data_IF_325078735629
#
_entry.id   IF_325078735629
#
_cell.length_a   1.000
_cell.length_b   1.000
_cell.length_c   1.000
_cell.angle_alpha   90.00
_cell.angle_beta   90.00
_cell.angle_gamma   90.00
#
_symmetry.space_group_name_H-M   'P 1'
#
loop_
_entity.id
_entity.type
_entity.pdbx_description
1 polymer ?
#
# COMPACT_ATOMS: atom_id res chain seq x y z
N UNK A 1 -4.46 -12.46 -18.15
CA UNK A 1 -5.75 -11.83 -17.19
C UNK A 1 -5.51 -10.31 -17.75
N UNK A 2 -6.33 -9.91 -18.21
CA UNK A 2 -6.65 -8.63 -18.31
C UNK A 2 -6.38 -7.96 -17.18
N UNK A 3 -6.01 -7.83 -16.39
CA UNK A 3 -6.12 -7.24 -14.85
C UNK A 3 -4.83 -5.94 -15.02
N UNK A 4 -5.27 -4.72 -14.93
CA UNK A 4 -4.48 -3.31 -14.44
C UNK A 4 -3.65 -3.75 -13.18
N UNK A 5 -2.30 -3.41 -13.43
CA UNK A 5 -0.67 -3.59 -12.44
C UNK A 5 -0.24 -2.40 -12.71
N UNK A 6 0.08 -1.51 -11.09
CA UNK A 6 0.73 -0.50 -11.18
C UNK A 6 1.73 -1.62 -10.12
N UNK A 7 2.91 -1.33 -10.69
CA UNK A 7 4.47 -1.85 -10.08
C UNK A 7 4.76 -0.78 -8.85
N UNK A 8 5.03 -1.39 -7.81
CA UNK A 8 5.46 -1.18 -6.65
C UNK A 8 6.45 -1.51 -5.94
N UNK A 9 7.67 -0.85 -6.33
CA UNK A 9 9.02 -0.89 -5.00
C UNK A 9 9.67 0.12 -4.14
N UNK A 10 9.69 0.02 -3.22
CA UNK A 10 10.54 0.99 -2.17
C UNK A 10 12.34 1.15 -2.15
N UNK A 11 12.91 2.33 -2.71
CA UNK A 11 13.98 2.82 -2.29
C UNK A 11 14.86 2.39 -1.15
N UNK A 12 13.95 2.93 -0.05
CA UNK A 12 14.32 2.83 1.57
C UNK A 12 13.36 2.13 2.14
N UNK A 13 13.55 1.45 3.20
CA UNK A 13 12.65 0.98 4.35
C UNK A 13 12.66 1.69 4.98
N UNK A 14 12.64 3.09 5.53
CA UNK A 14 12.84 3.71 6.01
C UNK A 14 11.93 3.78 7.56
N UNK A 15 11.32 2.42 7.82
CA UNK A 15 10.71 2.27 9.41
C UNK A 15 11.41 1.17 9.92
N UNK A 16 12.16 0.37 9.39
CA UNK A 16 12.71 -0.77 9.79
C UNK A 16 12.99 -1.04 11.91
N UNK A 17 12.56 -2.60 12.00
CA UNK A 17 12.43 -2.19 13.43
C UNK A 17 13.81 -2.69 13.84
N UNK A 18 15.07 -3.01 13.75
CA UNK A 18 16.45 -3.00 13.91
C UNK A 18 17.28 -1.75 13.27
N UNK A 19 18.11 -1.09 13.89
CA UNK A 19 18.97 -0.31 12.86
C UNK A 19 20.54 -1.31 11.94
N UNK A 20 20.57 -2.60 12.38
CA UNK A 20 21.26 -3.19 11.38
C UNK A 20 20.32 -3.91 10.43
N UNK A 21 19.14 -3.71 10.58
CA UNK A 21 18.68 -4.17 8.59
C UNK A 21 18.97 -3.48 7.80
N UNK A 22 18.93 -4.33 6.95
CA UNK A 22 19.31 -3.47 5.44
C UNK A 22 17.76 -2.48 4.88
N UNK A 23 18.25 -1.23 4.50
CA UNK A 23 17.27 0.05 4.25
C UNK A 23 16.54 -0.16 3.14
N UNK A 24 17.70 -0.82 1.96
CA UNK A 24 17.69 -0.57 0.46
C UNK A 24 19.08 -0.16 -0.55
N UNK A 25 18.49 0.73 -1.39
CA UNK A 25 19.67 1.10 -2.53
C UNK A 25 19.87 2.99 -2.41
N UNK A 26 18.68 3.57 -1.79
CA UNK A 26 18.81 4.74 -1.46
C UNK A 26 17.75 4.95 -2.63
N UNK A 27 17.85 6.88 -3.03
CA UNK A 27 16.44 7.01 -3.44
C UNK A 27 17.35 7.17 -5.42
N UNK A 28 18.36 7.44 -4.96
CA UNK A 28 18.77 7.66 -6.90
C UNK A 28 19.22 6.54 -7.51
N UNK A 29 19.45 5.68 -7.04
CA UNK A 29 19.78 4.50 -7.67
C UNK A 29 18.77 3.62 -8.04
N UNK A 30 17.43 3.89 -6.94
CA UNK A 30 16.19 3.49 -6.69
C UNK A 30 15.27 4.07 -8.16
N UNK A 31 15.63 5.19 -7.97
CA UNK A 31 14.54 6.36 -9.14
C UNK A 31 15.09 5.87 -10.33
N UNK A 32 16.52 5.35 -10.60
CA UNK A 32 17.11 4.99 -11.74
C UNK A 32 16.23 3.38 -12.25
N UNK A 33 16.09 2.39 -11.55
CA UNK A 33 15.48 1.42 -11.70
C UNK A 33 14.08 1.44 -11.92
N UNK A 34 13.14 2.03 -11.19
CA UNK A 34 11.61 2.20 -10.94
C UNK A 34 11.71 2.73 -12.67
N UNK A 35 12.55 3.89 -13.43
CA UNK A 35 12.74 4.47 -14.68
C UNK A 35 12.42 3.23 -15.49
N UNK A 36 13.95 2.39 -15.35
CA UNK A 36 14.06 1.57 -16.77
C UNK A 36 12.35 0.74 -16.40
N UNK A 37 12.25 0.06 -15.31
CA UNK A 37 11.25 -0.43 -15.39
C UNK A 37 9.72 -0.31 -15.92
N UNK A 38 9.81 1.14 -15.49
CA UNK A 38 8.09 1.99 -16.13
C UNK A 38 8.81 1.76 -17.39
N UNK A 39 9.55 1.93 -18.11
CA UNK A 39 9.61 2.17 -19.83
C UNK A 39 9.71 0.68 -20.44
N UNK A 40 10.33 -0.54 -19.64
CA UNK A 40 10.57 -1.09 -20.50
C UNK A 40 9.04 -2.23 -20.32
N UNK A 41 8.21 -2.31 -19.31
CA UNK A 41 7.19 -2.95 -19.35
C UNK A 41 6.01 -1.94 -19.45
N UNK A 42 6.13 -0.16 -19.62
CA UNK A 42 5.07 0.54 -19.93
C UNK A 42 4.01 -0.07 -18.80
N UNK A 43 4.85 0.42 -17.71
CA UNK A 43 3.73 0.14 -16.37
C UNK A 43 3.51 1.29 -15.40
N UNK A 44 2.37 1.78 -15.04
CA UNK A 44 2.47 2.73 -13.81
C UNK A 44 3.38 2.07 -12.70
N UNK A 45 4.06 3.05 -12.41
CA UNK A 45 5.08 2.96 -11.24
C UNK A 45 4.17 3.72 -10.10
N UNK A 46 4.48 3.22 -8.32
CA UNK A 46 4.43 3.48 -7.34
C UNK A 46 5.29 3.48 -6.77
N UNK A 47 5.73 4.50 -5.40
CA UNK A 47 7.10 4.17 -4.48
C UNK A 47 6.40 5.01 -3.22
N UNK A 48 6.68 4.61 -2.42
CA UNK A 48 6.54 5.46 -0.79
C UNK A 48 7.98 6.80 -0.69
N UNK A 49 7.15 7.53 -0.41
CA UNK A 49 8.15 8.82 0.16
C UNK A 49 8.29 8.90 1.85
N UNK A 50 9.17 8.94 2.12
CA UNK A 50 9.69 9.43 3.97
C UNK A 50 9.59 10.78 4.62
N UNK A 51 9.99 11.73 3.48
CA UNK A 51 9.88 13.12 3.87
C UNK A 51 9.55 13.94 2.77
N UNK A 52 9.22 15.28 3.02
CA UNK A 52 8.59 16.12 1.92
C UNK A 52 10.02 16.76 1.15
N UNK A 53 10.83 16.52 1.86
CA UNK A 53 12.15 16.66 0.73
C UNK A 53 11.94 15.89 -0.96
N UNK A 54 12.11 14.71 -0.54
CA UNK A 54 11.84 13.61 -1.28
C UNK A 54 10.61 13.77 -2.71
N UNK A 55 9.63 14.37 -2.32
CA UNK A 55 8.73 14.25 -2.90
C UNK A 55 8.55 15.34 -4.55
N UNK A 56 9.19 16.17 -4.40
CA UNK A 56 9.65 16.98 -6.05
C UNK A 56 10.08 15.87 -6.86
N UNK A 57 11.27 15.03 -6.44
CA UNK A 57 12.37 14.06 -6.72
C UNK A 57 12.09 12.84 -7.13
N UNK A 58 11.15 12.34 -6.34
CA UNK A 58 10.45 11.49 -6.84
C UNK A 58 9.25 11.01 -7.79
N UNK A 59 8.66 12.17 -7.78
CA UNK A 59 7.96 12.91 -8.56
C UNK A 59 7.81 12.93 -10.23
N UNK A 60 9.35 13.32 -10.86
CA UNK A 60 9.83 13.45 -12.06
C UNK A 60 10.11 11.87 -11.84
N UNK A 61 9.98 10.73 -11.53
CA UNK A 61 10.06 9.42 -12.33
C UNK A 61 8.66 8.32 -11.87
N UNK A 62 8.00 8.68 -11.08
CA UNK A 62 6.65 7.88 -10.52
C UNK A 62 5.39 8.37 -10.75
N UNK A 63 4.36 7.70 -10.95
CA UNK A 63 2.94 8.38 -11.08
C UNK A 63 2.07 8.28 -9.95
N UNK A 64 2.50 7.64 -8.91
CA UNK A 64 2.06 7.90 -7.96
C UNK A 64 3.09 7.79 -6.53
N UNK A 65 2.89 8.67 -5.76
CA UNK A 65 3.08 8.39 -4.27
C UNK A 65 2.84 8.24 -3.50
N UNK A 66 3.28 6.98 -2.57
CA UNK A 66 2.40 6.51 -1.62
C UNK A 66 2.96 7.36 -0.38
N UNK A 67 2.36 7.60 0.83
CA UNK A 67 2.31 7.86 1.86
C UNK A 67 2.49 6.60 3.26
N UNK A 68 3.22 6.73 3.81
CA UNK A 68 3.30 5.31 4.62
C UNK A 68 2.84 5.52 5.22
N UNK A 69 1.94 4.37 6.35
CA UNK A 69 0.83 4.27 7.19
C UNK A 69 1.03 5.22 8.41
N UNK A 70 2.40 5.17 9.00
CA UNK A 70 3.26 5.63 10.11
C UNK A 70 3.21 7.52 9.99
N UNK A 71 3.18 7.61 8.87
CA UNK A 71 3.06 8.81 7.93
C UNK A 71 1.89 9.82 7.90
N UNK A 72 0.81 8.84 7.48
CA UNK A 72 -0.64 9.62 7.26
C UNK A 72 -0.98 10.86 7.71
N UNK A 73 -0.93 10.91 8.96
CA UNK A 73 -0.92 12.56 9.60
C UNK A 73 0.20 13.45 9.36
N UNK A 74 1.17 13.40 9.06
CA UNK A 74 2.34 14.18 8.51
C UNK A 74 1.99 15.54 8.08
N UNK A 75 1.36 16.62 8.05
CA UNK A 75 0.76 17.45 7.13
C UNK A 75 1.81 17.69 6.25
N UNK A 76 3.36 18.41 6.83
CA UNK A 76 4.04 18.62 5.65
C UNK A 76 4.18 17.50 4.78
N UNK A 77 4.71 16.55 4.88
CA UNK A 77 4.67 15.44 3.91
C UNK A 77 3.25 15.42 2.88
N UNK A 78 1.95 15.63 3.36
CA UNK A 78 1.00 15.56 2.60
C UNK A 78 1.33 16.90 2.06
N UNK A 79 1.44 17.75 1.93
CA UNK A 79 1.14 19.18 1.68
C UNK A 79 2.73 19.32 0.55
N UNK A 80 3.56 18.56 0.97
CA UNK A 80 4.63 18.23 -0.50
C UNK A 80 4.16 17.32 -1.38
N UNK A 81 3.49 16.56 -1.21
CA UNK A 81 3.47 15.31 -1.94
C UNK A 81 1.52 15.83 -2.84
N UNK A 82 1.09 16.79 -2.42
CA UNK A 82 0.41 17.15 -2.84
C UNK A 82 0.61 18.20 -3.88
N UNK A 83 1.49 18.99 -3.89
CA UNK A 83 2.04 20.12 -4.49
C UNK A 83 3.13 19.33 -6.20
N UNK A 84 2.81 18.04 -5.84
CA UNK A 84 3.36 17.24 -7.73
C UNK A 84 1.84 17.15 -8.48
N UNK A 85 2.37 16.49 -9.36
CA UNK A 85 1.28 16.38 -10.09
C UNK A 85 0.63 14.28 -10.23
N UNK A 86 1.73 13.68 -9.57
CA UNK A 86 1.37 12.49 -8.75
C UNK A 86 -0.24 12.12 -8.60
N UNK A 87 -0.48 11.04 -8.36
CA UNK A 87 -1.67 10.83 -7.87
C UNK A 87 -0.86 10.51 -6.22
N UNK A 88 -1.88 10.64 -5.10
CA UNK A 88 -1.34 10.87 -3.95
C UNK A 88 -1.97 9.43 -3.25
N UNK A 89 -1.86 7.94 -2.63
CA UNK A 89 -1.95 7.17 -2.44
C UNK A 89 -1.83 6.95 -0.75
N UNK A 90 -2.21 7.33 0.39
CA UNK A 90 -2.45 7.72 1.24
C UNK A 90 -2.51 6.27 2.27
N UNK A 91 -1.47 5.44 2.70
CA UNK A 91 -2.00 4.26 3.78
C UNK A 91 -2.40 4.50 4.79
N UNK A 92 -3.68 4.23 5.10
CA UNK A 92 -4.22 4.43 6.49
C UNK A 92 -3.90 3.64 7.62
N UNK A 93 -3.23 4.46 8.31
CA UNK A 93 -2.25 4.33 9.84
C UNK A 93 -3.17 3.27 10.49
N UNK A 94 -2.88 2.49 11.00
CA UNK A 94 -3.00 1.46 12.09
C UNK A 94 -3.93 1.69 13.26
N UNK A 95 -3.51 3.14 13.63
CA UNK A 95 -4.02 3.31 14.76
C UNK A 95 -4.77 4.59 14.32
N UNK A 96 -5.57 4.63 13.28
CA UNK A 96 -6.74 6.19 12.61
C UNK A 96 -7.65 5.04 12.20
N UNK A 97 -8.46 5.86 13.10
CA UNK A 97 -9.99 5.36 13.11
C UNK A 97 -10.36 5.75 11.12
N UNK A 98 -10.96 4.80 10.49
CA UNK A 98 -11.51 5.19 8.90
C UNK A 98 -12.04 6.71 8.90
N UNK A 99 -12.97 7.17 9.74
CA UNK A 99 -13.88 8.48 9.44
C UNK A 99 -13.00 9.47 9.80
N UNK A 100 -11.81 9.11 10.26
CA UNK A 100 -10.69 10.38 10.24
C UNK A 100 -9.66 10.52 9.10
N UNK A 101 -9.90 9.06 8.71
CA UNK A 101 -8.70 9.62 6.92
C UNK A 101 -10.08 10.71 5.99
N UNK A 102 -10.91 11.37 6.32
CA UNK A 102 -11.35 12.25 5.60
C UNK A 102 -10.29 13.83 6.28
N UNK A 103 -9.97 13.80 7.10
CA UNK A 103 -9.12 15.10 7.29
C UNK A 103 -7.70 14.91 6.75
N UNK A 104 -7.20 13.79 6.04
CA UNK A 104 -6.38 13.65 5.62
C UNK A 104 -6.48 13.72 4.05
N UNK A 105 -7.37 13.24 3.75
CA UNK A 105 -7.75 13.76 2.29
C UNK A 105 -8.01 15.19 2.26
N UNK A 106 -8.78 15.68 2.87
CA UNK A 106 -8.81 17.33 2.83
C UNK A 106 -7.89 17.69 2.97
N UNK A 107 -6.45 17.53 3.88
CA UNK A 107 -5.09 18.13 3.64
C UNK A 107 -4.79 18.36 2.26
N UNK A 108 -4.71 16.84 1.52
CA UNK A 108 -4.17 17.03 0.35
C UNK A 108 -5.19 17.73 -0.91
N UNK A 109 -6.09 17.39 -0.42
CA UNK A 109 -7.28 18.27 -1.80
C UNK A 109 -7.47 19.77 -1.26
N UNK A 110 -7.11 19.71 -0.17
CA UNK A 110 -6.98 21.94 -0.08
C UNK A 110 -5.80 22.09 -0.53
N UNK A 111 -4.65 21.31 -0.81
CA UNK A 111 -3.38 21.87 -1.13
C UNK A 111 -3.47 22.01 -2.57
N UNK A 112 -4.77 21.26 -3.59
CA UNK A 112 -4.62 21.63 -5.26
C UNK A 112 -4.80 20.09 -5.58
N UNK A 113 -4.71 19.34 -4.87
CA UNK A 113 -4.55 17.66 -5.75
C UNK A 113 -5.85 16.90 -5.62
N UNK A 114 -6.65 16.92 -6.38
CA UNK A 114 -7.42 15.94 -6.13
C UNK A 114 -7.38 14.45 -6.23
N UNK A 115 -5.84 14.09 -6.96
CA UNK A 115 -5.95 12.95 -7.56
C UNK A 115 -5.27 11.85 -6.41
N UNK A 116 -6.27 11.44 -5.61
CA UNK A 116 -6.48 10.91 -3.74
C UNK A 116 -6.74 9.34 -4.18
N UNK A 117 -5.89 8.55 -3.67
CA UNK A 117 -6.33 6.78 -3.38
C UNK A 117 -5.88 6.70 -1.63
N UNK A 118 -7.17 6.25 -1.10
CA UNK A 118 -6.89 5.71 0.05
C UNK A 118 -6.55 4.20 0.57
N UNK A 119 -5.85 3.68 1.06
CA UNK A 119 -5.42 2.15 1.03
C UNK A 119 -5.63 1.71 2.66
N UNK A 120 -6.26 1.12 3.01
CA UNK A 120 -6.51 -0.04 4.30
C UNK A 120 -5.69 -0.91 4.28
N UNK A 121 -5.01 -0.78 5.34
CA UNK A 121 -3.96 -1.82 6.14
C UNK A 121 -4.35 -2.53 7.23
N UNK A 122 -5.98 -2.70 8.19
CA UNK A 122 -5.39 -2.71 9.02
C UNK A 122 -5.53 -1.50 10.51
N UNK A 123 -5.92 -2.31 11.36
CA UNK A 123 -5.76 -1.11 12.43
C UNK A 123 -5.46 -1.97 13.62
N UNK A 124 -4.68 -1.74 14.67
CA UNK A 124 -3.79 -2.30 15.72
C UNK A 124 -4.76 -2.78 17.05
N UNK A 125 -4.69 -4.13 17.46
CA UNK A 125 -5.60 -4.37 18.38
C UNK A 125 -5.08 -5.32 19.47
N UNK A 126 -5.06 -4.45 20.43
CA UNK A 126 -3.68 -4.93 21.21
C UNK A 126 -2.40 -4.76 20.91
N UNK A 127 -1.55 -5.57 21.50
CA UNK A 127 -0.02 -5.83 21.16
C UNK A 127 0.20 -6.39 19.61
N UNK A 128 1.29 -6.45 18.98
CA UNK A 128 2.01 -7.08 18.12
C UNK A 128 0.49 -7.55 16.97
N UNK A 129 -0.38 -7.38 16.71
CA UNK A 129 -1.91 -7.61 16.17
C UNK A 129 -2.53 -6.67 15.45
N UNK A 130 -2.95 -7.00 14.16
CA UNK A 130 -3.81 -5.97 13.14
C UNK A 130 -5.04 -7.07 13.07
N UNK A 131 -6.22 -5.93 12.94
CA UNK A 131 -7.47 -6.72 12.76
C UNK A 131 -7.97 -5.88 11.49
N UNK A 132 -8.45 -5.98 10.56
CA UNK A 132 -9.51 -5.77 9.48
C UNK A 132 -10.52 -5.26 9.20
N UNK A 133 -10.94 -4.41 9.93
CA UNK A 133 -12.45 -4.08 10.05
C UNK A 133 -13.18 -3.61 8.38
N UNK A 134 -14.16 -4.90 8.03
CA UNK A 134 -14.42 -4.63 6.53
C UNK A 134 -15.25 -3.42 5.93
N UNK A 135 -15.72 -3.25 7.77
CA UNK A 135 -17.09 -1.95 7.56
C UNK A 135 -16.26 -0.26 7.74
N UNK A 136 -14.69 -0.76 8.01
CA UNK A 136 -14.09 0.49 6.97
C UNK A 136 -13.69 0.99 5.85
N UNK A 137 -14.12 -0.13 4.85
CA UNK A 137 -14.02 0.10 3.33
C UNK A 137 -14.95 1.15 2.68
N UNK A 138 -16.69 1.02 2.83
CA UNK A 138 -17.68 1.55 3.11
C UNK A 138 -17.30 3.21 3.70
N UNK A 139 -16.68 2.98 4.73
CA UNK A 139 -16.66 3.98 5.43
C UNK A 139 -15.30 5.12 4.45
N UNK A 140 -14.44 4.80 4.02
CA UNK A 140 -13.17 4.93 3.39
C UNK A 140 -13.79 5.81 2.15
N UNK A 141 -14.95 5.07 1.45
CA UNK A 141 -15.14 5.42 0.18
C UNK A 141 -16.38 6.98 0.28
N UNK A 142 -16.50 7.31 1.66
CA UNK A 142 -17.40 8.44 1.51
C UNK A 142 -16.60 9.88 1.68
N UNK A 143 -15.29 9.75 1.25
CA UNK A 143 -14.24 10.74 0.83
C UNK A 143 -13.98 10.79 -0.08
N UNK A 144 -15.03 10.25 -0.97
CA UNK A 144 -14.84 10.03 -2.53
C UNK A 144 -13.68 10.15 -3.09
N UNK A 145 -13.01 9.10 -2.60
CA UNK A 145 -11.56 8.41 -2.97
C UNK A 145 -11.90 6.68 -3.51
N UNK A 146 -11.15 6.46 -4.95
CA UNK A 146 -10.79 5.28 -4.82
C UNK A 146 -9.91 4.66 -3.54
N UNK A 147 -10.60 2.81 -3.51
CA UNK A 147 -10.06 2.24 -1.70
C UNK A 147 -9.43 1.34 -2.00
N UNK A 148 -8.12 1.46 -1.63
CA UNK A 148 -7.13 -0.17 -2.17
C UNK A 148 -7.53 -0.64 -0.79
N UNK A 149 -7.34 -1.71 -0.54
CA UNK A 149 -6.95 -2.75 0.45
C UNK A 149 -5.60 -3.63 0.27
N UNK A 150 -4.55 -3.44 1.66
CA UNK A 150 -3.53 -4.40 1.13
C UNK A 150 -3.82 -5.22 1.55
N UNK A 151 -3.61 -6.23 1.08
CA UNK A 151 -4.17 -7.78 1.87
C UNK A 151 -3.06 -8.41 2.49
N UNK A 152 -1.49 -8.04 1.99
CA UNK A 152 -0.52 -8.40 2.68
C UNK A 152 0.09 -7.89 3.97
N UNK A 153 -0.19 -6.36 4.25
CA UNK A 153 0.04 -5.61 5.38
C UNK A 153 -0.89 -5.77 6.28
N UNK A 154 -2.25 -6.17 6.20
CA UNK A 154 -3.22 -6.45 6.81
C UNK A 154 -3.01 -7.98 8.45
N UNK A 155 -2.10 -8.89 7.29
CA UNK A 155 -2.06 -9.86 8.38
C UNK A 155 -0.44 -9.64 8.86
N UNK A 156 0.03 -8.53 9.00
CA UNK A 156 1.31 -8.18 9.26
C UNK A 156 1.20 -8.65 11.04
N UNK A 157 2.15 -8.75 11.71
CA UNK A 157 2.39 -8.96 13.22
C UNK A 157 3.47 -8.27 13.85
N UNK A 158 3.49 -6.75 13.65
CA UNK A 158 4.30 -5.57 13.70
C UNK A 158 5.46 -5.56 14.87
N UNK A 159 6.24 -6.15 14.79
CA UNK A 159 7.56 -6.88 15.75
C UNK A 159 7.13 -7.61 16.98
N UNK A 160 5.97 -8.79 15.48
CA UNK A 160 5.92 -10.22 16.07
C UNK A 160 7.02 -11.25 16.65
N UNK A 161 8.34 -10.78 15.90
CA UNK A 161 9.67 -11.48 16.29
C UNK A 161 10.85 -10.88 17.14
N UNK A 162 10.18 -9.70 17.66
CA UNK A 162 11.48 -8.68 18.42
C UNK A 162 12.37 -7.95 17.31
N UNK A 163 13.19 -8.68 16.59
CA UNK A 163 13.80 -7.62 15.78
C UNK A 163 13.28 -7.60 14.68
N UNK A 164 11.74 -8.48 14.10
CA UNK A 164 11.16 -8.14 12.70
C UNK A 164 10.20 -8.47 13.23
N UNK A 165 8.77 -7.82 12.02
CA UNK A 165 7.32 -7.93 12.22
C UNK A 165 7.44 -9.97 11.61
N UNK A 166 6.27 -10.41 12.54
CA UNK A 166 5.88 -11.60 11.88
C UNK A 166 4.67 -11.64 11.25
N UNK A 167 3.88 -12.84 10.79
CA UNK A 167 3.16 -12.28 9.82
C UNK A 167 2.41 -13.68 9.28
N UNK A 168 0.40 -13.48 8.81
CA UNK A 168 -0.16 -15.04 8.87
C UNK A 168 -0.45 -15.13 7.50
N UNK A 169 0.69 -15.00 6.64
CA UNK A 169 0.42 -15.29 5.18
C UNK A 169 -1.15 -16.30 4.59
N UNK A 170 -1.18 -17.04 5.33
CA UNK A 170 -3.05 -17.73 4.67
C UNK A 170 -4.11 -16.61 5.19
N UNK A 171 -3.85 -16.26 5.37
CA UNK A 171 -4.90 -15.34 5.68
C UNK A 171 -5.16 -14.00 4.71
N UNK A 172 -4.20 -13.75 3.55
CA UNK A 172 -4.30 -12.89 2.64
C UNK A 172 -5.42 -12.65 1.74
N UNK A 173 -5.33 -14.64 1.35
CA UNK A 173 -6.42 -15.09 0.44
C UNK A 173 -7.65 -14.84 0.98
N UNK A 174 -8.04 -14.85 2.34
CA UNK A 174 -9.01 -14.55 3.18
C UNK A 174 -9.57 -13.19 3.43
N UNK A 175 -9.11 -12.31 3.67
CA UNK A 175 -9.05 -11.19 3.58
C UNK A 175 -9.68 -10.41 2.04
N UNK A 176 -8.44 -10.96 0.88
CA UNK A 176 -8.74 -10.27 -0.03
C UNK A 176 -10.28 -10.44 -0.73
N UNK A 177 -10.38 -11.62 -0.64
CA UNK A 177 -11.96 -11.87 -0.62
C UNK A 177 -13.03 -11.11 -0.12
N UNK A 178 -12.76 -11.04 1.64
CA UNK A 178 -13.92 -10.20 1.80
C UNK A 178 -13.63 -8.63 1.35
N UNK A 179 -12.49 -8.19 1.05
CA UNK A 179 -12.27 -7.16 0.69
C UNK A 179 -13.03 -6.55 -1.19
N UNK A 180 -12.79 -7.28 -1.80
CA UNK A 180 -12.88 -7.62 -3.04
C UNK A 180 -14.98 -7.19 -3.11
N UNK A 181 -15.64 -8.18 -2.43
CA UNK A 181 -17.24 -8.11 -2.18
C UNK A 181 -17.45 -7.55 -1.29
N UNK A 182 -16.87 -6.42 -1.01
CA UNK A 182 -17.19 -4.88 -0.05
C UNK A 182 -17.02 -4.15 -0.48
N UNK A 183 -16.13 -4.64 -2.67
CA UNK A 183 -16.26 -3.62 -3.58
C UNK A 183 -14.91 -2.79 -3.47
N UNK A 184 -13.90 -3.21 -3.15
CA UNK A 184 -12.81 -1.68 -3.51
C UNK A 184 -12.19 -1.60 -4.81
N UNK A 185 -11.30 -0.82 -5.13
CA UNK A 185 -10.99 -0.69 -6.42
C UNK A 185 -9.78 -1.20 -6.78
N UNK A 186 -8.84 -1.82 -6.07
CA UNK A 186 -8.00 -2.52 -6.19
C UNK A 186 -7.69 -3.35 -4.88
N UNK A 187 -6.78 -3.96 -5.00
CA UNK A 187 -5.96 -4.45 -4.18
C UNK A 187 -4.26 -3.98 -4.31
N UNK A 188 -3.38 -3.84 -2.53
CA UNK A 188 -2.15 -3.77 -3.05
C UNK A 188 -1.73 -5.57 -2.26
N UNK A 189 -1.08 -5.89 -2.89
CA UNK A 189 -0.31 -7.21 -2.70
C UNK A 189 1.42 -7.12 -2.71
N UNK A 190 2.28 -7.76 -2.01
CA UNK A 190 3.73 -8.13 -1.81
C UNK A 190 3.95 -9.52 -2.59
N UNK A 191 4.49 -9.61 -2.99
CA UNK A 191 5.05 -11.27 -3.52
C UNK A 191 6.61 -11.26 -4.43
N UNK A 192 6.94 -12.76 -3.83
CA UNK A 192 8.45 -13.06 -3.77
C UNK A 192 8.31 -14.53 -4.14
N UNK A 193 9.49 -14.35 -5.19
CA UNK A 193 10.19 -16.23 -5.74
C UNK A 193 9.55 -17.04 -4.67
N UNK A 194 10.69 -16.45 -3.52
CA UNK A 194 10.62 -17.15 -2.10
C UNK A 194 10.48 -16.24 -0.64
N UNK A 195 9.12 -16.13 -0.20
CA UNK A 195 8.70 -15.52 0.49
C UNK A 195 9.90 -14.97 1.69
N UNK A 196 10.12 -16.39 1.69
CA UNK A 196 10.96 -16.73 3.30
C UNK A 196 12.52 -16.42 3.63
N UNK A 197 13.06 -16.27 1.97
CA UNK A 197 14.47 -15.30 1.78
C UNK A 197 14.20 -13.81 1.45
N UNK A 198 13.07 -13.49 1.53
CA UNK A 198 12.88 -11.75 1.07
C UNK A 198 13.55 -11.11 2.52
N UNK A 199 13.71 -9.86 1.84
CA UNK A 199 14.76 -9.39 2.96
C UNK A 199 14.07 -8.30 3.66
N UNK A 200 12.16 -8.11 3.56
CA UNK A 200 11.58 -7.55 4.54
C UNK A 200 10.28 -8.23 4.49
N UNK A 201 8.62 -8.95 5.32
CA UNK A 201 7.83 -9.22 5.07
C UNK A 201 7.30 -10.46 4.33
N UNK A 202 8.32 -11.19 4.72
CA UNK A 202 8.37 -12.35 4.10
C UNK A 202 7.10 -13.43 4.77
N UNK A 203 7.23 -13.48 5.92
CA UNK A 203 5.86 -13.92 6.38
C UNK A 203 4.34 -13.72 5.65
N UNK A 204 4.06 -12.61 5.71
CA UNK A 204 3.58 -12.02 4.93
C UNK A 204 2.71 -12.00 3.33
N UNK A 205 4.09 -11.74 2.67
CA UNK A 205 4.22 -12.32 0.82
C UNK A 205 3.90 -13.70 0.77
N UNK A 206 3.25 -13.32 -0.80
CA UNK A 206 2.57 -14.23 -1.63
C UNK A 206 3.51 -15.15 -2.00
N UNK A 207 3.80 -16.28 -2.58
CA UNK A 207 4.68 -16.82 -3.36
C UNK A 207 4.02 -16.36 -5.06
N UNK A 208 5.20 -16.37 -5.89
CA UNK A 208 4.99 -15.40 -6.84
C UNK A 208 4.38 -16.72 -8.21
N UNK A 209 4.54 -18.29 -7.86
CA UNK A 209 4.00 -19.41 -8.70
C UNK A 209 2.58 -19.17 -8.22
N UNK A 210 2.03 -19.04 -7.10
CA UNK A 210 0.55 -19.26 -5.93
C UNK A 210 0.05 -17.64 -6.83
N UNK A 211 0.69 -16.38 -6.91
CA UNK A 211 -0.25 -15.27 -7.59
C UNK A 211 -1.51 -15.46 -8.90
N UNK A 212 -0.63 -16.15 -9.50
CA UNK A 212 -1.60 -16.55 -10.79
C UNK A 212 -3.12 -17.35 -10.41
N UNK A 213 -2.88 -18.05 -9.30
CA UNK A 213 -4.21 -18.86 -9.35
C UNK A 213 -4.99 -18.06 -8.29
N UNK A 214 -4.37 -17.13 -7.54
CA UNK A 214 -5.17 -16.44 -6.45
C UNK A 214 -5.78 -15.40 -7.59
N UNK A 215 -5.29 -14.38 -8.34
CA UNK A 215 -5.62 -13.44 -9.06
C UNK A 215 -6.79 -13.95 -9.71
N UNK A 216 -6.72 -15.45 -10.39
CA UNK A 216 -7.74 -15.64 -11.15
C UNK A 216 -9.02 -15.81 -10.61
N UNK A 217 -9.03 -16.50 -9.06
CA UNK A 217 -9.88 -16.27 -8.23
C UNK A 217 -10.63 -15.05 -7.82
N UNK A 218 -9.86 -14.52 -6.69
CA UNK A 218 -10.23 -12.86 -6.72
C UNK A 218 -10.44 -11.91 -8.53
N UNK A 219 -10.57 -11.98 -9.25
CA UNK A 219 -11.41 -11.49 -10.50
C UNK A 219 -12.68 -12.36 -10.53
N UNK A 220 -12.82 -13.41 -9.73
CA UNK A 220 -14.30 -13.91 -10.11
C UNK A 220 -14.82 -13.38 -9.31
N UNK A 221 -14.56 -13.03 -8.14
CA UNK A 221 -15.28 -12.35 -6.99
C UNK A 221 -15.70 -10.82 -7.21
N UNK A 222 -14.02 -10.06 -8.29
CA UNK A 222 -14.73 -8.78 -8.37
C UNK A 222 -15.53 -8.96 -9.16
N UNK A 223 -15.81 -9.82 -10.38
CA UNK A 223 -16.77 -9.28 -11.62
C UNK A 223 -18.16 -9.55 -10.44
N UNK A 224 -18.37 -10.93 -9.51
CA UNK A 224 -19.29 -10.75 -8.77
C UNK A 224 -20.06 -9.39 -8.34
N UNK A 225 -18.91 -9.06 -7.44
CA UNK A 225 -19.29 -7.86 -6.61
C UNK A 225 -20.00 -6.77 -7.47
N UNK A 226 -19.28 -6.71 -8.35
CA UNK A 226 -19.49 -5.10 -9.68
C UNK A 226 -20.81 -5.35 -10.42
N UNK A 227 -21.28 -6.98 -10.77
CA UNK A 227 -22.25 -6.83 -11.45
C UNK A 227 -24.16 -7.22 -10.37
N UNK A 228 -23.60 -6.79 -9.25
CA UNK A 228 -24.56 -6.34 -8.38
C UNK A 228 -24.73 -4.85 -7.87
N UNK A 229 -24.35 -3.70 -8.62
CA UNK A 229 -24.23 -2.50 -8.01
C UNK A 229 -24.67 -1.46 -9.01
#
# INVERSE_FOLDING_TARGET
MNIPLVYKSSFDKANRTSISSERGIGIDDGLEILSKVKKEFNLTIITDIHDASQCQKVSSVVDILQIPAFLCRQTDLLVAAAKTDCVVNVKKGQFLAPWDIHQVVKKIKSSGNNKVIVTERGVSFGYNTLVSDMRAIPELKKSNCPVIFDATHSVQQPGGKGNSSGGERNYVSVLSRAAIAVGVAGLFMETHKDPDSAPSDGPNMIPLDELSNLLKLLKNFDVLSKSNI
#
